data_IF_693630934514
#
_entry.id   IF_693630934514
#
_cell.length_a   1.000
_cell.length_b   1.000
_cell.length_c   1.000
_cell.angle_alpha   90.00
_cell.angle_beta   90.00
_cell.angle_gamma   90.00
#
_symmetry.space_group_name_H-M   'P 1'
#
loop_
_entity.id
_entity.type
_entity.pdbx_description
1 polymer ?
#
# COMPACT_ATOMS: atom_id res chain seq x y z
N UNK A 1 39.23 -19.48 -28.96
CA UNK A 1 40.53 -20.29 -28.02
C UNK A 1 39.93 -19.78 -26.54
N UNK A 2 39.70 -20.81 -25.44
CA UNK A 2 39.73 -21.01 -24.02
C UNK A 2 38.70 -20.17 -23.34
N UNK A 3 37.22 -20.76 -23.27
CA UNK A 3 37.38 -21.05 -21.96
C UNK A 3 37.77 -20.91 -20.15
N UNK A 4 37.41 -20.34 -19.39
CA UNK A 4 38.10 -20.99 -17.80
C UNK A 4 36.53 -20.07 -17.15
N UNK A 5 36.10 -21.38 -16.91
CA UNK A 5 35.02 -21.49 -15.33
C UNK A 5 35.88 -21.82 -14.16
N UNK A 6 35.67 -21.00 -13.06
CA UNK A 6 35.82 -21.37 -12.16
C UNK A 6 34.58 -21.87 -10.99
N UNK A 7 34.27 -22.51 -10.30
CA UNK A 7 33.33 -22.98 -9.52
C UNK A 7 34.39 -23.44 -8.32
N UNK A 8 33.93 -23.31 -7.33
CA UNK A 8 33.93 -24.46 -6.13
C UNK A 8 33.82 -23.53 -4.29
N UNK A 9 32.76 -23.76 -3.90
CA UNK A 9 32.70 -24.32 -2.43
C UNK A 9 33.48 -23.55 -1.39
N UNK A 10 32.59 -22.85 -0.74
CA UNK A 10 33.18 -22.35 0.56
C UNK A 10 31.64 -22.85 1.67
N UNK A 11 31.29 -23.69 1.80
CA UNK A 11 30.53 -24.74 3.13
C UNK A 11 30.48 -24.42 4.34
N UNK A 12 29.86 -24.45 5.62
CA UNK A 12 29.84 -24.59 6.92
C UNK A 12 29.35 -23.35 7.42
N UNK A 13 27.93 -23.71 8.11
CA UNK A 13 27.29 -24.36 9.02
C UNK A 13 27.65 -23.19 10.35
N UNK A 14 26.24 -23.67 11.06
CA UNK A 14 26.18 -23.35 12.29
C UNK A 14 26.27 -21.89 13.28
N UNK A 15 25.78 -22.37 14.80
CA UNK A 15 24.45 -22.23 15.29
C UNK A 15 24.36 -21.38 16.75
N UNK A 16 23.17 -21.07 17.04
CA UNK A 16 22.74 -20.19 17.57
C UNK A 16 23.32 -20.39 19.22
N UNK A 17 23.68 -19.35 19.66
CA UNK A 17 24.14 -19.51 21.21
C UNK A 17 23.07 -18.24 21.69
N UNK A 18 21.80 -18.16 22.84
CA UNK A 18 21.36 -17.64 23.80
C UNK A 18 21.77 -17.04 25.06
N UNK A 19 21.19 -16.34 25.17
CA UNK A 19 20.94 -15.29 26.42
C UNK A 19 19.91 -15.49 27.50
N UNK A 20 19.56 -15.99 28.17
CA UNK A 20 18.58 -15.60 29.13
C UNK A 20 18.58 -14.54 30.34
N UNK A 21 16.99 -14.40 30.15
CA UNK A 21 16.37 -13.55 32.03
C UNK A 21 17.15 -12.69 32.76
N UNK A 22 16.62 -11.53 32.75
CA UNK A 22 15.18 -11.14 33.39
C UNK A 22 15.22 -9.86 34.15
N UNK A 23 13.74 -9.06 33.79
CA UNK A 23 13.52 -8.38 34.70
C UNK A 23 11.77 -8.05 34.59
N UNK A 24 10.58 -7.98 35.44
CA UNK A 24 8.91 -8.00 35.30
C UNK A 24 8.84 -6.23 35.19
N UNK A 25 7.75 -6.15 35.19
CA UNK A 25 6.84 -5.08 35.89
C UNK A 25 6.01 -3.95 34.68
N UNK A 26 5.26 -3.91 33.99
CA UNK A 26 4.23 -3.10 34.22
C UNK A 26 3.58 -3.65 32.99
N UNK A 27 2.25 -3.82 33.65
CA UNK A 27 1.21 -3.60 32.64
C UNK A 27 0.79 -1.98 32.10
N UNK A 28 0.36 -2.27 30.64
CA UNK A 28 -1.09 -1.81 30.98
C UNK A 28 -1.95 -2.33 29.59
N UNK A 29 -2.85 -3.01 29.63
CA UNK A 29 -4.23 -3.33 29.18
C UNK A 29 -4.16 -2.76 27.28
N UNK A 30 -3.98 -4.03 26.52
CA UNK A 30 -4.98 -3.65 25.48
C UNK A 30 -5.64 -5.07 25.45
N UNK A 31 -6.91 -4.85 25.04
CA UNK A 31 -8.03 -5.20 24.59
C UNK A 31 -7.36 -5.60 23.18
N UNK A 32 -7.54 -7.05 22.74
CA UNK A 32 -7.74 -7.58 21.85
C UNK A 32 -8.91 -7.34 20.81
N UNK A 33 -8.62 -5.78 20.76
CA UNK A 33 -9.78 -5.33 19.20
C UNK A 33 -9.28 -6.61 18.53
N UNK A 34 -9.93 -7.61 18.10
CA UNK A 34 -10.21 -8.01 16.40
C UNK A 34 -10.42 -6.52 15.57
N UNK A 35 -9.76 -6.17 14.79
CA UNK A 35 -9.99 -4.86 14.19
C UNK A 35 -10.85 -5.53 12.73
N UNK A 36 -12.20 -6.41 12.59
CA UNK A 36 -12.62 -6.85 11.70
C UNK A 36 -13.27 -5.51 10.89
N UNK A 37 -12.62 -4.55 10.99
CA UNK A 37 -12.85 -3.41 9.21
C UNK A 37 -12.45 -3.87 8.49
N UNK A 38 -13.38 -4.49 7.86
CA UNK A 38 -13.96 -4.83 6.49
C UNK A 38 -13.73 -2.91 6.40
N UNK A 39 -13.08 -2.37 5.82
CA UNK A 39 -12.40 -1.14 5.49
C UNK A 39 -13.61 -1.13 4.18
N UNK A 40 -14.73 -1.56 3.86
CA UNK A 40 -15.40 -1.55 2.37
C UNK A 40 -14.93 -0.25 1.70
N UNK A 41 -14.31 0.10 0.71
CA UNK A 41 -13.81 0.80 -0.22
C UNK A 41 -15.23 1.37 -0.48
N UNK A 42 -16.21 1.76 0.11
CA UNK A 42 -17.61 2.39 0.14
C UNK A 42 -17.35 3.78 -0.08
N UNK A 43 -17.06 4.18 -1.30
CA UNK A 43 -17.06 5.74 -2.11
C UNK A 43 -18.88 5.61 -1.72
N UNK A 44 -19.34 6.00 -0.74
CA UNK A 44 -20.73 6.42 -0.61
C UNK A 44 -21.11 7.70 -1.65
N UNK A 45 -22.19 6.70 -2.45
CA UNK A 45 -22.62 7.45 -4.15
C UNK A 45 -23.41 9.11 -3.96
N UNK A 46 -22.66 9.56 -3.29
CA UNK A 46 -23.41 11.65 -3.25
C UNK A 46 -22.35 12.52 -3.00
N UNK A 47 -20.98 11.69 -2.57
CA UNK A 47 -20.16 13.21 -2.60
C UNK A 47 -18.98 13.09 -3.46
N UNK A 48 -18.76 14.32 -3.92
CA UNK A 48 -17.21 14.46 -4.37
C UNK A 48 -16.47 14.26 -3.97
N UNK A 49 -15.53 13.17 -4.96
CA UNK A 49 -14.07 13.13 -4.37
C UNK A 49 -13.12 14.13 -3.63
N UNK A 50 -12.87 14.30 -2.10
CA UNK A 50 -11.87 15.13 -2.06
C UNK A 50 -10.50 15.01 -1.94
N UNK A 51 -10.00 15.47 -3.30
CA UNK A 51 -8.89 15.02 -4.13
C UNK A 51 -7.32 16.42 -3.63
N UNK A 52 -7.21 15.97 -2.20
CA UNK A 52 -6.68 17.29 -1.66
C UNK A 52 -5.66 16.55 -0.37
N UNK A 53 -4.56 16.24 -0.58
CA UNK A 53 -3.36 14.88 0.25
C UNK A 53 -2.51 14.93 -0.61
N UNK A 54 -0.85 14.77 0.37
CA UNK A 54 0.30 14.67 -0.31
C UNK A 54 0.57 13.30 -0.22
N UNK A 55 1.13 12.71 -1.12
CA UNK A 55 1.91 11.47 -1.25
C UNK A 55 1.55 10.35 0.10
N UNK A 56 0.84 9.57 -0.18
CA UNK A 56 0.93 8.30 0.90
C UNK A 56 0.10 8.49 1.82
N UNK A 57 -1.04 9.95 2.19
CA UNK A 57 -1.18 10.52 3.47
C UNK A 57 -2.75 9.82 2.86
N UNK A 58 -3.37 9.61 1.89
CA UNK A 58 -4.87 9.36 1.47
C UNK A 58 -4.94 7.92 2.36
N UNK A 59 -6.73 8.13 3.12
CA UNK A 59 -6.91 6.77 3.77
C UNK A 59 -6.88 5.54 2.91
N UNK A 60 -6.85 5.84 1.12
CA UNK A 60 -7.13 4.61 0.05
C UNK A 60 -5.89 4.51 -0.19
N UNK A 61 -4.94 4.99 0.07
CA UNK A 61 -3.20 4.45 0.50
C UNK A 61 -3.15 4.27 1.39
N UNK A 62 -3.67 2.49 1.92
CA UNK A 62 -3.52 1.54 3.00
C UNK A 62 -2.13 1.56 3.38
N UNK A 63 -2.21 1.84 4.53
CA UNK A 63 -0.41 1.70 5.17
C UNK A 63 0.65 2.62 4.82
N UNK A 64 0.13 3.85 4.01
CA UNK A 64 0.95 4.78 3.28
C UNK A 64 2.43 4.27 2.46
N UNK A 65 1.92 2.95 1.33
CA UNK A 65 2.66 2.30 0.57
C UNK A 65 2.27 2.09 -0.53
N UNK A 66 2.61 2.58 -1.79
CA UNK A 66 1.70 1.06 -2.92
C UNK A 66 1.91 0.00 -2.75
N UNK A 67 2.97 -0.90 -2.14
CA UNK A 67 3.56 -2.14 -1.94
C UNK A 67 2.30 -2.65 -1.33
N UNK A 68 2.26 -1.99 0.15
CA UNK A 68 1.15 -2.42 1.08
C UNK A 68 -0.36 -2.67 0.69
N UNK A 69 -0.83 -1.36 0.02
CA UNK A 69 -1.78 -1.18 -0.59
C UNK A 69 -1.90 -1.97 -1.78
N UNK A 70 -1.46 -2.27 -1.99
CA UNK A 70 -1.37 -3.99 -3.02
C UNK A 70 -1.72 -5.06 -3.29
N UNK A 71 -0.74 -5.51 -1.79
CA UNK A 71 -1.24 -6.84 -0.59
C UNK A 71 -2.25 -6.66 -0.33
N UNK A 72 -2.73 -5.72 0.04
CA UNK A 72 -4.12 -5.59 0.80
C UNK A 72 -5.13 -5.65 -0.07
N UNK A 73 -4.86 -5.02 -1.12
CA UNK A 73 -6.32 -5.15 -2.37
C UNK A 73 -5.91 -6.67 -3.00
N UNK A 74 -5.06 -7.38 -2.93
CA UNK A 74 -5.21 -8.98 -3.73
C UNK A 74 -5.52 -9.67 -2.57
N UNK A 75 -5.36 -8.96 -1.16
CA UNK A 75 -5.79 -10.08 -0.28
C UNK A 75 -7.16 -9.67 0.38
N UNK A 76 -8.00 -9.31 0.11
CA UNK A 76 -9.24 -8.84 0.31
C UNK A 76 -10.20 -9.13 -1.00
N UNK A 77 -9.31 -9.62 -2.33
CA UNK A 77 -10.09 -10.55 -3.33
C UNK A 77 -11.18 -9.19 -3.83
N UNK A 78 -10.43 -7.78 -4.10
CA UNK A 78 -11.25 -6.72 -5.03
C UNK A 78 -11.00 -6.92 -6.41
N UNK A 79 -9.33 -7.41 -6.75
CA UNK A 79 -9.28 -8.03 -7.79
C UNK A 79 -7.78 -8.72 -8.26
N UNK A 80 -6.85 -8.33 -9.14
CA UNK A 80 -5.54 -8.75 -9.38
C UNK A 80 -5.30 -7.71 -8.96
N UNK A 81 -3.62 -8.26 -8.76
CA UNK A 81 -2.05 -7.33 -8.59
C UNK A 81 -2.25 -6.15 -9.25
N UNK A 82 -2.62 -5.86 -10.85
CA UNK A 82 -2.31 -5.01 -12.12
C UNK A 82 -3.42 -3.94 -11.05
N UNK A 83 -4.27 -4.49 -11.61
CA UNK A 83 -5.95 -3.50 -11.00
C UNK A 83 -5.34 -2.52 -9.80
N UNK A 84 -5.05 -3.06 -8.79
CA UNK A 84 -4.52 -2.98 -7.48
C UNK A 84 -3.88 -2.06 -7.43
N UNK A 85 -2.21 -1.94 -8.63
CA UNK A 85 -1.23 -1.50 -8.82
C UNK A 85 -1.51 -0.16 -9.21
N UNK A 86 -2.75 0.23 -10.46
CA UNK A 86 -3.02 1.09 -10.96
C UNK A 86 -4.12 1.88 -9.51
N UNK A 87 -4.74 1.21 -9.30
CA UNK A 87 -5.61 2.06 -7.75
C UNK A 87 -4.60 2.71 -6.81
N UNK A 88 -3.75 1.33 -6.31
CA UNK A 88 -2.65 2.07 -5.18
C UNK A 88 -1.77 3.04 -5.87
N UNK A 89 -1.37 3.13 -6.89
CA UNK A 89 -0.07 4.12 -7.02
C UNK A 89 -1.28 5.05 -7.43
N UNK A 90 -2.78 5.32 -8.01
CA UNK A 90 -2.93 6.86 -7.99
C UNK A 90 -3.62 7.48 -6.59
N UNK A 91 -3.94 6.44 -5.82
CA UNK A 91 -4.19 7.04 -4.50
C UNK A 91 -3.19 7.27 -3.40
N UNK A 92 -2.28 6.60 -3.58
CA UNK A 92 -0.53 7.17 -2.91
C UNK A 92 -0.17 8.24 -3.53
N UNK A 93 -0.51 8.88 -4.77
CA UNK A 93 0.16 9.81 -5.23
C UNK A 93 0.02 11.14 -4.79
N UNK A 94 0.86 12.41 -4.70
CA UNK A 94 0.06 13.55 -4.39
C UNK A 94 -0.85 13.86 -5.28
N UNK A 95 -1.89 14.48 -4.95
CA UNK A 95 -3.13 14.89 -5.19
C UNK A 95 -3.57 16.23 -4.56
N UNK A 96 -3.33 18.05 -5.28
CA UNK A 96 -3.73 19.01 -4.67
C UNK A 96 -4.68 19.82 -5.99
N UNK A 97 -4.26 19.52 -7.62
CA UNK A 97 -5.16 19.79 -8.42
C UNK A 97 -5.93 18.81 -9.42
N UNK A 98 -6.76 19.69 -10.56
CA UNK A 98 -7.37 18.75 -11.54
C UNK A 98 -5.74 18.60 -12.28
N UNK A 99 -4.72 19.03 -12.69
CA UNK A 99 -4.16 18.48 -13.84
C UNK A 99 -3.02 17.21 -12.68
N UNK A 100 -2.83 17.16 -11.58
CA UNK A 100 -2.54 16.38 -11.18
C UNK A 100 -3.15 14.97 -10.85
N UNK A 101 -4.81 15.14 -11.01
CA UNK A 101 -6.10 13.72 -11.17
C UNK A 101 -5.34 13.19 -12.47
N UNK A 102 -5.62 14.28 -13.32
CA UNK A 102 -5.39 13.64 -14.54
C UNK A 102 -4.03 13.38 -15.22
N UNK A 103 -3.06 13.83 -14.71
CA UNK A 103 -1.90 13.42 -15.01
C UNK A 103 -1.48 11.86 -14.23
N UNK A 104 -2.16 11.61 -13.20
CA UNK A 104 -1.90 10.09 -12.10
C UNK A 104 -2.84 9.56 -12.55
N UNK A 105 -4.21 9.90 -13.43
CA UNK A 105 -4.51 8.82 -13.90
C UNK A 105 -4.04 7.97 -14.88
N UNK A 106 -3.90 9.12 -16.17
CA UNK A 106 -2.90 8.65 -17.53
C UNK A 106 -1.36 7.83 -16.87
N UNK A 107 -0.90 8.07 -16.16
CA UNK A 107 0.47 7.71 -15.55
C UNK A 107 0.67 6.34 -14.95
N UNK A 108 -0.80 6.00 -14.16
CA UNK A 108 -0.88 4.89 -14.33
C UNK A 108 -2.15 3.60 -14.14
N UNK A 109 -2.40 4.08 -15.16
CA UNK A 109 -3.64 3.68 -16.11
C UNK A 109 -4.52 3.42 -15.25
N UNK A 110 -5.35 4.42 -14.64
CA UNK A 110 -6.27 4.34 -13.74
C UNK A 110 -7.72 4.72 -14.33
N UNK A 111 -8.43 4.05 -14.60
CA UNK A 111 -9.79 4.22 -15.65
C UNK A 111 -10.98 4.11 -14.33
N UNK A 112 -10.87 4.78 -13.43
CA UNK A 112 -12.61 4.61 -12.78
C UNK A 112 -13.85 5.55 -13.32
N UNK A 113 -15.16 5.30 -13.15
CA UNK A 113 -15.76 5.65 -13.69
C UNK A 113 -16.23 7.14 -13.32
N UNK A 114 -15.72 7.99 -12.37
CA UNK A 114 -15.82 9.18 -12.46
C UNK A 114 -14.37 10.19 -13.15
N UNK A 115 -14.70 11.26 -13.23
CA UNK A 115 -14.31 12.28 -13.57
C UNK A 115 -13.44 13.27 -12.70
N UNK A 116 -12.16 13.72 -13.09
CA UNK A 116 -11.52 14.71 -12.36
C UNK A 116 -12.46 16.53 -12.40
N UNK A 117 -13.13 16.23 -13.16
CA UNK A 117 -13.54 17.68 -13.27
C UNK A 117 -14.67 17.94 -12.90
N UNK A 118 -15.51 17.06 -12.83
CA UNK A 118 -17.38 17.05 -12.76
C UNK A 118 -17.10 16.08 -11.07
N UNK A 119 -16.73 15.68 -10.54
CA UNK A 119 -16.64 14.30 -9.70
C UNK A 119 -15.42 14.39 -8.44
N UNK A 120 -14.84 15.78 -8.82
CA UNK A 120 -13.73 16.06 -7.47
C UNK A 120 -13.39 17.36 -6.80
N UNK A 121 -13.35 17.78 -5.97
CA UNK A 121 -13.01 18.90 -5.53
C UNK A 121 -11.51 18.98 -5.10
N UNK A 122 -10.67 19.58 -5.04
CA UNK A 122 -9.48 20.04 -4.49
C UNK A 122 -9.54 20.86 -3.64
N UNK A 123 -7.62 21.10 -3.34
CA UNK A 123 -7.57 22.22 -2.70
C UNK A 123 -7.59 23.34 -3.44
#
# INVERSE_FOLDING_TARGET
MKLSTSLIQGLLLSVISGSPNSDPNISPVSTIEADNSIDKFTTEATSKYKLCFNANENVLCKDGSVKKCVSKWVSTSMGNAEHGTSFCSFWCSKMKNVDDCKTNKKKFNYHPDWSCDRDATYC
#
